data_IF_948984116471
#
_entry.id   IF_948984116471
#
_cell.length_a   1.000
_cell.length_b   1.000
_cell.length_c   1.000
_cell.angle_alpha   90.00
_cell.angle_beta   90.00
_cell.angle_gamma   90.00
#
_symmetry.space_group_name_H-M   'P 1'
#
loop_
_entity.id
_entity.type
_entity.pdbx_description
1 polymer ?
#
# COMPACT_ATOMS: atom_id res chain seq x y z
N UNK A 1 41.30 6.50 17.34
CA UNK A 1 39.67 6.90 17.03
C UNK A 1 39.23 7.16 19.08
N UNK A 2 39.14 8.43 19.03
CA UNK A 2 38.87 8.58 20.61
C UNK A 2 37.12 7.87 20.49
N UNK A 3 36.50 7.34 21.27
CA UNK A 3 35.04 7.46 21.67
C UNK A 3 34.58 8.61 22.24
N UNK A 4 33.60 8.91 21.74
CA UNK A 4 32.83 9.83 22.55
C UNK A 4 31.87 9.45 23.81
N UNK A 5 32.01 9.61 25.13
CA UNK A 5 31.13 9.32 25.75
C UNK A 5 29.90 10.15 25.79
N UNK A 6 28.73 9.54 26.63
CA UNK A 6 27.39 9.74 26.48
C UNK A 6 26.92 11.47 26.87
N UNK A 7 28.19 11.81 27.65
CA UNK A 7 27.76 13.05 28.32
C UNK A 7 28.08 14.05 27.08
N UNK A 8 29.57 13.53 26.07
CA UNK A 8 29.74 14.41 24.75
C UNK A 8 28.64 14.41 24.12
N UNK A 9 28.05 13.44 23.46
CA UNK A 9 26.71 12.93 22.96
C UNK A 9 25.65 13.92 23.20
N UNK A 10 25.34 13.84 24.26
CA UNK A 10 24.17 14.70 25.36
C UNK A 10 24.02 15.97 24.67
N UNK A 11 25.72 16.66 24.94
CA UNK A 11 25.98 18.02 24.55
C UNK A 11 26.38 18.13 23.00
N UNK A 12 26.35 17.28 22.28
CA UNK A 12 26.26 17.82 20.37
C UNK A 12 24.75 17.74 20.37
N UNK A 13 23.14 16.84 21.29
CA UNK A 13 22.20 17.17 20.87
C UNK A 13 21.70 18.58 21.66
N UNK A 14 22.19 19.18 22.47
CA UNK A 14 21.91 20.11 23.56
C UNK A 14 22.15 21.10 22.32
N UNK A 15 23.87 21.17 21.31
CA UNK A 15 23.76 22.57 20.58
C UNK A 15 23.14 21.96 19.07
N UNK A 16 22.34 20.36 18.87
CA UNK A 16 21.33 20.75 17.66
C UNK A 16 20.29 21.50 17.59
N UNK A 17 19.58 21.42 18.82
CA UNK A 17 18.40 22.54 19.40
C UNK A 17 18.79 23.71 18.63
N UNK A 18 19.74 24.53 18.40
CA UNK A 18 19.93 26.23 18.69
C UNK A 18 20.23 26.07 16.62
N UNK A 19 19.74 25.55 16.40
CA UNK A 19 19.93 25.79 14.52
C UNK A 19 18.95 26.34 13.82
N UNK A 20 18.56 27.54 14.02
CA UNK A 20 17.54 28.49 13.93
C UNK A 20 17.19 28.37 12.76
N UNK A 21 16.56 26.98 12.11
CA UNK A 21 15.86 27.00 10.52
C UNK A 21 15.04 25.40 10.91
N UNK A 22 14.02 25.24 11.77
CA UNK A 22 12.80 24.84 11.71
C UNK A 22 12.23 25.00 13.19
N UNK A 23 11.10 25.67 13.68
CA UNK A 23 10.13 25.32 14.41
C UNK A 23 9.23 24.35 13.99
N UNK A 24 9.87 22.55 14.37
CA UNK A 24 9.44 21.53 14.69
C UNK A 24 8.65 21.67 16.17
N UNK A 25 7.92 21.43 16.33
CA UNK A 25 7.02 21.40 18.06
C UNK A 25 7.61 20.55 18.46
N UNK A 26 8.11 20.75 19.46
CA UNK A 26 9.03 19.58 20.22
C UNK A 26 7.68 18.38 20.64
N UNK A 27 8.05 17.22 19.98
CA UNK A 27 7.40 15.81 19.76
C UNK A 27 7.90 15.66 21.47
N UNK A 28 6.58 15.40 21.96
CA UNK A 28 6.30 15.10 23.07
C UNK A 28 7.01 13.81 23.11
N UNK A 29 7.80 13.48 24.51
CA UNK A 29 8.20 11.82 24.95
C UNK A 29 7.00 10.56 24.85
N UNK A 30 5.82 10.77 25.19
CA UNK A 30 5.15 10.19 25.02
C UNK A 30 4.82 9.63 23.66
N UNK A 31 4.90 10.78 22.21
CA UNK A 31 5.08 10.29 21.17
C UNK A 31 6.46 9.86 20.84
N UNK A 32 7.08 9.89 21.42
CA UNK A 32 8.66 9.31 21.01
C UNK A 32 8.22 7.69 21.45
N UNK A 33 7.21 7.08 22.12
CA UNK A 33 7.15 5.95 22.72
C UNK A 33 6.22 5.06 21.72
N UNK A 34 5.39 6.13 20.96
CA UNK A 34 4.64 5.61 19.73
C UNK A 34 5.69 5.48 18.70
N UNK A 35 6.52 5.83 18.67
CA UNK A 35 7.76 5.93 17.69
C UNK A 35 8.30 4.51 17.61
N UNK A 36 8.84 4.61 19.13
CA UNK A 36 9.09 3.20 19.38
C UNK A 36 8.81 1.91 19.37
N UNK A 37 7.83 1.88 19.42
CA UNK A 37 6.70 0.75 18.75
C UNK A 37 6.74 0.77 17.60
N UNK A 38 6.96 1.99 16.54
CA UNK A 38 7.26 1.83 15.41
C UNK A 38 9.06 1.29 15.22
N UNK A 39 9.80 1.45 15.80
CA UNK A 39 10.80 0.76 15.68
C UNK A 39 11.14 -0.46 16.44
N UNK A 40 10.41 -1.12 16.70
CA UNK A 40 10.03 -2.40 17.29
C UNK A 40 10.13 -3.18 15.59
N UNK A 41 9.47 -2.81 14.96
CA UNK A 41 9.21 -3.33 13.20
C UNK A 41 10.60 -2.91 12.28
N UNK A 42 11.39 -2.03 13.37
CA UNK A 42 12.81 -2.03 11.94
C UNK A 42 13.79 -2.93 12.90
N UNK A 43 13.33 -3.69 13.71
CA UNK A 43 14.42 -5.25 14.65
C UNK A 43 14.20 -6.32 14.14
N UNK A 44 12.79 -6.67 12.89
CA UNK A 44 13.08 -7.43 12.66
C UNK A 44 12.71 -7.64 11.42
N UNK A 45 12.23 -7.02 10.58
CA UNK A 45 12.06 -6.12 8.82
C UNK A 45 13.61 -5.50 9.00
N UNK A 46 14.55 -5.00 9.68
CA UNK A 46 15.82 -4.52 9.23
C UNK A 46 16.88 -5.34 9.47
N UNK A 47 16.51 -6.59 10.05
CA UNK A 47 18.15 -7.24 10.01
C UNK A 47 18.47 -7.70 8.47
N UNK A 48 17.01 -7.54 7.23
CA UNK A 48 17.50 -7.76 5.88
C UNK A 48 18.02 -6.66 5.28
N UNK A 49 18.07 -5.34 5.79
CA UNK A 49 18.21 -4.13 4.61
C UNK A 49 19.73 -3.64 5.24
N UNK A 50 20.76 -4.53 5.04
CA UNK A 50 22.22 -4.20 5.71
C UNK A 50 23.37 -3.59 4.61
N UNK A 51 22.70 -4.33 3.16
CA UNK A 51 23.14 -4.10 1.36
C UNK A 51 22.41 -3.91 0.83
N UNK A 52 21.60 -2.43 0.61
CA UNK A 52 20.73 -2.17 -0.37
C UNK A 52 20.81 -0.73 -0.38
N UNK A 53 20.66 -0.56 -2.44
CA UNK A 53 20.72 0.83 -2.90
C UNK A 53 19.50 1.50 -2.20
N UNK A 54 19.23 2.69 -2.23
CA UNK A 54 18.21 4.13 -2.06
C UNK A 54 16.97 3.17 -2.90
N UNK A 55 17.16 2.82 -4.32
CA UNK A 55 15.83 1.97 -4.70
C UNK A 55 15.27 0.57 -4.26
N UNK A 56 15.85 0.15 -3.62
CA UNK A 56 15.34 -1.05 -3.41
C UNK A 56 14.87 -0.86 -1.99
N UNK A 57 15.39 0.02 -0.93
CA UNK A 57 14.78 0.86 0.14
C UNK A 57 13.26 0.94 0.04
N UNK A 58 12.99 2.22 -1.32
CA UNK A 58 12.04 2.50 -1.77
C UNK A 58 10.74 1.53 -1.98
N UNK A 59 10.97 0.32 -2.99
CA UNK A 59 10.31 -0.65 -3.42
C UNK A 59 10.03 -1.11 -2.00
N UNK A 60 10.79 -1.79 -0.96
CA UNK A 60 10.41 -2.37 0.01
C UNK A 60 9.21 -1.46 1.33
N UNK A 61 9.50 0.25 0.98
CA UNK A 61 8.68 0.55 1.84
C UNK A 61 7.15 0.61 0.99
N UNK A 62 7.45 1.14 -0.35
CA UNK A 62 6.14 1.11 -1.13
C UNK A 62 5.36 -0.24 -1.54
N UNK A 63 5.73 -1.81 -0.89
CA UNK A 63 5.36 -2.65 -1.07
C UNK A 63 5.20 -3.30 0.45
N UNK A 64 5.57 -2.52 1.95
CA UNK A 64 4.50 -2.75 2.69
C UNK A 64 3.18 -1.74 3.17
N UNK A 65 3.23 -0.77 2.36
CA UNK A 65 2.48 0.71 2.41
C UNK A 65 1.26 -0.32 1.69
N UNK A 66 1.83 -0.68 0.78
CA UNK A 66 0.52 -1.76 0.08
C UNK A 66 0.21 -3.11 0.44
N UNK A 67 0.68 -3.60 1.44
CA UNK A 67 0.35 -4.42 2.27
C UNK A 67 -0.70 -3.63 3.13
N UNK A 68 -0.45 -3.18 3.72
CA UNK A 68 -1.53 -2.64 4.94
C UNK A 68 -2.45 -1.83 4.86
N UNK A 69 -2.65 -1.62 3.14
CA UNK A 69 -3.58 -0.80 2.52
C UNK A 69 -4.80 -2.08 1.78
N UNK A 70 -4.24 -2.87 1.70
CA UNK A 70 -4.85 -4.23 1.44
C UNK A 70 -5.36 -4.69 2.51
N UNK A 71 -4.75 -4.89 3.51
CA UNK A 71 -4.96 -5.95 4.64
C UNK A 71 -5.81 -5.04 5.76
N UNK A 72 -5.61 -3.51 5.33
CA UNK A 72 -7.06 -3.27 6.38
C UNK A 72 -7.55 -1.71 5.57
N UNK A 73 -8.56 -1.27 5.64
CA UNK A 73 -9.46 -0.46 4.84
C UNK A 73 -9.14 0.90 5.85
N UNK A 74 -7.97 1.70 5.73
CA UNK A 74 -7.35 2.81 6.48
C UNK A 74 -6.63 3.33 5.85
N UNK A 75 -6.29 4.44 5.76
CA UNK A 75 -5.50 5.53 5.16
C UNK A 75 -4.17 5.37 5.90
N UNK A 76 -3.30 4.82 5.06
CA UNK A 76 -1.88 4.72 5.12
C UNK A 76 -0.97 5.16 4.40
N UNK A 77 0.15 6.30 4.90
CA UNK A 77 1.17 6.23 4.14
C UNK A 77 2.33 7.14 4.67
N UNK A 78 3.89 7.72 4.18
CA UNK A 78 4.80 8.15 5.03
C UNK A 78 5.30 9.15 4.02
N UNK A 79 6.13 10.00 4.71
CA UNK A 79 6.58 11.48 4.44
C UNK A 79 8.50 11.38 3.74
N UNK A 80 8.90 10.24 4.90
CA UNK A 80 9.98 10.73 4.71
C UNK A 80 10.87 8.94 4.84
N UNK A 81 11.63 9.07 3.93
CA UNK A 81 12.88 7.52 4.75
C UNK A 81 13.84 8.38 5.07
N UNK A 82 14.17 7.77 6.54
CA UNK A 82 15.63 7.67 7.15
C UNK A 82 16.53 6.94 7.12
N UNK A 83 17.27 6.54 6.18
CA UNK A 83 18.57 5.73 6.20
C UNK A 83 19.62 6.26 7.46
N UNK A 84 19.86 5.30 8.19
CA UNK A 84 21.20 5.54 9.51
C UNK A 84 22.41 4.54 9.38
N UNK A 85 23.41 4.82 8.56
CA UNK A 85 24.19 4.37 8.74
C UNK A 85 25.18 4.07 9.82
N UNK A 86 25.45 3.20 10.13
CA UNK A 86 26.44 2.50 11.26
C UNK A 86 27.63 3.03 11.29
N UNK A 87 28.28 4.01 12.11
CA UNK A 87 29.16 4.76 12.08
C UNK A 87 30.57 3.61 12.37
N UNK A 88 30.49 2.29 12.72
CA UNK A 88 31.40 1.82 12.43
C UNK A 88 32.27 1.19 10.75
N UNK A 89 30.72 1.52 9.92
CA UNK A 89 31.26 1.23 8.47
C UNK A 89 31.36 2.54 7.57
N UNK A 90 32.05 3.79 8.17
CA UNK A 90 32.28 4.98 7.34
C UNK A 90 33.53 5.34 7.74
N UNK A 91 34.46 5.26 6.55
CA UNK A 91 35.95 5.92 6.88
C UNK A 91 35.62 7.75 6.48
N UNK A 92 34.13 7.71 6.28
CA UNK A 92 33.74 9.78 5.61
C UNK A 92 32.58 9.60 6.71
N UNK A 93 32.47 10.39 7.44
CA UNK A 93 31.38 11.30 7.87
C UNK A 93 30.11 10.40 7.08
N UNK A 94 29.39 10.06 7.22
CA UNK A 94 28.15 9.43 6.54
C UNK A 94 27.04 10.89 6.47
N UNK A 95 26.68 11.83 5.50
CA UNK A 95 25.70 12.53 5.73
C UNK A 95 24.62 12.28 6.24
N UNK A 96 23.39 12.20 6.74
CA UNK A 96 22.35 11.30 6.88
C UNK A 96 21.97 11.91 5.66
N UNK A 97 21.32 10.21 4.69
CA UNK A 97 20.22 11.11 3.57
C UNK A 97 19.07 11.27 4.01
N UNK A 98 18.58 12.07 3.24
CA UNK A 98 17.22 12.73 3.72
C UNK A 98 16.30 12.50 2.37
N UNK A 99 15.46 11.52 2.12
CA UNK A 99 14.65 11.82 1.00
C UNK A 99 13.08 11.94 1.84
N UNK A 100 12.58 13.19 1.06
CA UNK A 100 11.32 13.16 1.26
C UNK A 100 10.46 12.88 -0.04
N UNK A 101 9.38 11.83 1.20
CA UNK A 101 8.05 11.32 -0.11
C UNK A 101 7.76 12.95 -1.04
N UNK A 102 7.58 13.21 -1.95
CA UNK A 102 6.95 14.22 -2.39
C UNK A 102 5.89 14.95 -1.47
N UNK A 103 6.24 16.40 -1.51
CA UNK A 103 5.46 16.78 -0.27
C UNK A 103 3.71 16.79 -0.96
N UNK A 104 2.62 16.38 -0.16
CA UNK A 104 1.96 15.99 -0.27
C UNK A 104 1.50 16.98 0.79
N UNK A 105 0.14 18.08 0.24
CA UNK A 105 -0.63 18.81 1.51
C UNK A 105 -1.55 17.70 1.87
N UNK A 106 -0.85 16.83 3.14
CA UNK A 106 -2.65 16.20 3.55
C UNK A 106 -3.06 16.39 4.64
N UNK A 107 -2.32 17.81 4.99
CA UNK A 107 -2.59 18.64 6.61
C UNK A 107 -4.15 19.04 6.43
N UNK A 108 -4.88 18.95 5.30
CA UNK A 108 -6.01 19.42 5.99
C UNK A 108 -7.26 18.24 6.62
N UNK A 109 -7.27 16.83 6.08
CA UNK A 109 -7.94 15.91 6.83
C UNK A 109 -7.07 15.00 7.32
N UNK A 110 -6.27 14.95 8.18
CA UNK A 110 -5.62 14.02 8.16
C UNK A 110 -6.85 12.95 9.22
N UNK A 111 -7.07 11.74 8.26
CA UNK A 111 -7.64 10.51 8.73
C UNK A 111 -7.42 9.92 10.38
N UNK A 112 -7.92 9.77 11.50
CA UNK A 112 -7.73 8.84 12.13
C UNK A 112 -6.55 7.92 11.98
N UNK A 113 -5.35 7.79 12.36
CA UNK A 113 -4.18 7.25 11.75
C UNK A 113 -4.40 5.87 11.74
N UNK A 114 -3.65 4.84 10.59
CA UNK A 114 -3.60 3.77 10.44
C UNK A 114 -3.18 2.81 12.16
N UNK A 115 -4.46 1.84 12.68
CA UNK A 115 -4.32 1.64 13.85
C UNK A 115 -3.95 -0.13 13.46
N UNK A 116 -3.12 -0.84 14.00
CA UNK A 116 -2.99 -2.47 14.27
C UNK A 116 -3.22 -2.49 15.90
N UNK A 117 -4.28 -3.23 16.16
CA UNK A 117 -4.31 -3.87 17.36
C UNK A 117 -3.16 -5.04 17.93
N UNK A 118 -3.26 -5.41 18.72
CA UNK A 118 -1.90 -6.81 19.18
C UNK A 118 -2.08 -7.99 18.20
N UNK A 119 -3.47 -7.87 18.09
CA UNK A 119 -4.05 -9.82 17.31
C UNK A 119 -4.08 -9.01 15.95
N UNK A 120 -4.52 -7.84 15.06
CA UNK A 120 -4.16 -7.22 13.94
C UNK A 120 -2.68 -7.65 13.72
N UNK A 121 -1.52 -7.12 14.09
CA UNK A 121 -0.52 -7.42 13.92
C UNK A 121 0.55 -8.82 13.82
N UNK A 122 -0.38 -9.74 14.83
CA UNK A 122 -0.11 -10.89 14.62
C UNK A 122 -0.37 -11.13 13.05
N UNK A 123 -1.80 -10.99 12.73
CA UNK A 123 -2.50 -11.62 11.40
C UNK A 123 -2.04 -11.31 10.06
N UNK A 124 -1.69 -9.81 10.26
CA UNK A 124 -0.39 -8.96 9.59
C UNK A 124 0.82 -9.28 9.19
N UNK A 125 1.91 -9.65 10.00
CA UNK A 125 2.92 -10.39 10.04
C UNK A 125 2.56 -11.76 9.24
N UNK A 126 1.54 -12.81 9.34
CA UNK A 126 1.54 -13.69 8.58
C UNK A 126 0.70 -13.51 7.21
N UNK A 127 0.14 -12.20 6.90
CA UNK A 127 -0.35 -11.69 5.44
C UNK A 127 1.40 -11.26 5.22
N UNK A 128 2.15 -10.38 5.28
CA UNK A 128 3.59 -10.02 5.40
C UNK A 128 4.27 -10.75 4.60
N UNK A 129 3.98 -12.47 5.08
CA UNK A 129 5.12 -13.58 4.84
C UNK A 129 5.00 -13.94 3.72
N UNK A 130 3.50 -13.88 3.24
CA UNK A 130 2.94 -14.07 2.59
C UNK A 130 3.40 -13.45 0.78
N UNK A 131 2.93 -12.17 1.25
CA UNK A 131 2.90 -11.49 0.21
C UNK A 131 4.31 -10.80 -0.05
N UNK A 132 4.96 -11.16 1.07
CA UNK A 132 6.95 -10.88 0.60
C UNK A 132 6.89 -11.80 -0.09
N UNK A 133 6.83 -12.78 -0.66
CA UNK A 133 7.14 -13.83 -1.46
C UNK A 133 6.87 -14.18 -2.82
N UNK A 134 5.42 -13.42 -2.74
CA UNK A 134 5.10 -13.02 -4.43
C UNK A 134 6.10 -12.60 -5.57
N UNK A 135 6.95 -13.26 -6.66
CA UNK A 135 7.21 -12.65 -7.28
C UNK A 135 7.21 -11.04 -7.96
N UNK A 136 8.20 -9.86 -8.10
CA UNK A 136 7.99 -9.00 -8.24
C UNK A 136 7.15 -9.03 -10.26
N UNK A 137 7.71 -9.36 -10.76
CA UNK A 137 6.88 -9.32 -11.88
C UNK A 137 5.66 -10.33 -11.77
N UNK A 138 4.69 -10.52 -11.30
CA UNK A 138 3.91 -11.32 -10.78
C UNK A 138 2.67 -10.52 -11.07
N UNK A 139 1.56 -10.86 -11.76
CA UNK A 139 0.73 -9.67 -12.01
C UNK A 139 -0.37 -9.36 -10.78
N UNK A 140 -0.31 -10.10 -9.76
CA UNK A 140 -0.74 -9.62 -8.33
C UNK A 140 0.36 -8.55 -8.21
N UNK A 141 1.81 -8.48 -7.98
CA UNK A 141 2.24 -7.41 -7.67
C UNK A 141 1.76 -5.96 -8.30
N UNK A 142 1.47 -6.23 -9.93
CA UNK A 142 1.41 -5.05 -10.92
C UNK A 142 -0.07 -4.73 -10.46
N UNK A 143 -1.20 -5.68 -9.96
CA UNK A 143 -2.52 -5.66 -9.48
C UNK A 143 -2.26 -4.71 -8.06
N UNK A 144 -1.34 -5.15 -7.10
CA UNK A 144 -1.59 -4.22 -5.93
C UNK A 144 -0.50 -3.00 -6.48
N UNK A 145 0.30 -2.05 -7.31
CA UNK A 145 0.77 -1.14 -7.42
C UNK A 145 -0.10 0.02 -7.94
N UNK A 146 -1.36 -0.75 -8.77
CA UNK A 146 -2.58 -0.24 -9.02
C UNK A 146 -3.23 0.01 -8.37
N UNK A 147 -3.89 -0.26 -7.58
CA UNK A 147 -4.79 -0.59 -6.21
C UNK A 147 -4.14 0.64 -5.21
N UNK A 148 -2.58 0.54 -5.01
CA UNK A 148 -1.75 1.28 -4.15
C UNK A 148 -1.73 2.86 -4.75
N UNK A 149 -1.54 3.11 -6.09
CA UNK A 149 -1.45 4.83 -6.22
C UNK A 149 -2.60 5.87 -6.32
N UNK A 150 -3.48 5.22 -5.18
CA UNK A 150 -4.56 6.05 -4.64
C UNK A 150 -4.40 7.49 -4.18
N UNK A 151 -2.87 7.22 -3.52
CA UNK A 151 -2.58 7.92 -2.59
C UNK A 151 -1.94 9.35 -2.89
N UNK A 152 -0.77 8.53 -3.89
CA UNK A 152 0.67 9.42 -4.03
C UNK A 152 0.35 10.19 -4.86
N UNK A 153 -1.03 9.98 -5.49
CA UNK A 153 -1.04 11.71 -6.96
C UNK A 153 -2.89 11.97 -6.32
N UNK A 154 -2.66 13.03 -6.44
CA UNK A 154 -4.00 14.16 -6.34
C UNK A 154 -5.03 13.37 -7.62
N UNK A 155 -5.29 12.51 -7.74
CA UNK A 155 -5.92 12.01 -8.73
C UNK A 155 -8.08 11.84 -8.54
N UNK A 156 -8.37 12.10 -9.35
CA UNK A 156 -9.69 12.31 -9.63
C UNK A 156 -10.19 10.75 -9.33
N UNK A 157 -11.47 10.64 -8.48
CA UNK A 157 -12.19 9.22 -8.52
C UNK A 157 -12.64 8.16 -9.47
N UNK A 158 -12.53 9.28 -10.73
CA UNK A 158 -12.45 8.31 -12.01
C UNK A 158 -11.38 7.71 -12.50
N UNK A 159 -10.01 8.49 -12.69
CA UNK A 159 -8.75 7.70 -12.27
C UNK A 159 -8.41 6.50 -11.75
N UNK A 160 -8.89 6.55 -10.25
CA UNK A 160 -8.97 5.61 -9.63
C UNK A 160 -9.92 4.76 -9.77
N UNK A 161 -10.88 4.96 -10.15
CA UNK A 161 -12.09 3.51 -10.78
C UNK A 161 -11.02 3.13 -11.89
N UNK A 162 -10.32 3.60 -13.15
CA UNK A 162 -9.74 3.27 -14.16
C UNK A 162 -8.49 2.28 -13.02
N UNK A 163 -7.63 2.49 -12.52
CA UNK A 163 -6.68 1.66 -12.23
C UNK A 163 -7.13 0.70 -11.11
N UNK A 164 -8.39 0.87 -9.97
CA UNK A 164 -8.95 -0.51 -9.63
C UNK A 164 -9.69 -1.47 -11.13
N UNK A 165 -10.03 -1.15 -12.60
CA UNK A 165 -9.89 -2.01 -13.76
C UNK A 165 -8.72 -2.49 -14.17
N UNK A 166 -7.95 -1.90 -14.14
CA UNK A 166 -6.62 -2.35 -14.54
C UNK A 166 -6.22 -3.40 -13.63
N UNK A 167 -6.49 -3.20 -12.83
CA UNK A 167 -6.13 -4.52 -11.19
C UNK A 167 -6.58 -5.08 -11.47
N UNK A 168 -8.11 -5.21 -11.62
CA UNK A 168 -9.11 -6.60 -12.15
C UNK A 168 -8.84 -7.18 -13.36
N UNK A 169 -8.13 -6.48 -14.40
CA UNK A 169 -7.67 -6.99 -16.01
C UNK A 169 -6.35 -8.10 -15.12
N UNK A 170 -5.31 -7.54 -14.63
CA UNK A 170 -4.31 -8.28 -14.12
C UNK A 170 -4.64 -9.63 -13.66
N UNK A 171 -5.47 -9.44 -12.60
CA UNK A 171 -6.12 -10.52 -11.76
C UNK A 171 -6.91 -11.69 -12.36
N UNK A 172 -8.11 -11.06 -13.07
CA UNK A 172 -8.77 -12.08 -13.60
C UNK A 172 -9.59 -11.83 -15.21
N UNK A 173 -8.42 -11.38 -15.84
CA UNK A 173 -8.70 -11.13 -17.27
C UNK A 173 -7.61 -12.26 -18.29
N UNK A 174 -8.03 -13.18 -19.28
CA UNK A 174 -7.55 -13.93 -20.16
C UNK A 174 -7.09 -13.03 -21.34
N UNK A 175 -7.11 -12.03 -21.28
CA UNK A 175 -6.67 -11.14 -22.54
C UNK A 175 -8.08 -11.30 -24.28
N UNK A 176 -8.59 -11.51 -23.34
CA UNK A 176 -9.69 -11.87 -24.90
C UNK A 176 -10.84 -10.52 -25.30
N UNK A 177 -11.26 -9.92 -26.06
CA UNK A 177 -11.88 -9.10 -26.26
C UNK A 177 -13.67 -9.77 -25.34
N UNK A 178 -13.92 -10.61 -24.28
CA UNK A 178 -15.01 -10.71 -23.61
C UNK A 178 -14.42 -10.71 -22.28
N UNK A 179 -13.52 -9.13 -22.03
CA UNK A 179 -12.79 -9.03 -20.39
C UNK A 179 -13.96 -8.64 -19.30
N UNK A 180 -14.50 -7.69 -19.68
CA UNK A 180 -15.92 -7.33 -19.17
C UNK A 180 -16.92 -8.14 -18.34
N UNK A 181 -17.18 -9.01 -18.97
CA UNK A 181 -18.26 -9.98 -18.36
C UNK A 181 -17.10 -11.17 -17.44
N UNK A 182 -16.30 -11.53 -17.92
CA UNK A 182 -15.84 -12.32 -17.41
C UNK A 182 -15.25 -11.95 -15.66
N UNK A 183 -14.49 -10.54 -15.72
CA UNK A 183 -14.40 -9.84 -14.84
C UNK A 183 -15.28 -10.01 -13.88
N UNK A 184 -16.41 -9.37 -14.35
CA UNK A 184 -17.51 -8.93 -13.26
C UNK A 184 -17.99 -10.25 -12.75
N UNK A 185 -17.89 -11.48 -13.41
CA UNK A 185 -18.58 -12.65 -13.23
C UNK A 185 -17.57 -13.45 -12.42
N UNK A 186 -15.99 -13.81 -12.50
CA UNK A 186 -14.86 -14.21 -11.84
C UNK A 186 -14.72 -12.96 -10.21
N UNK A 187 -14.82 -12.10 -10.11
CA UNK A 187 -15.25 -11.32 -9.14
C UNK A 187 -16.15 -11.58 -8.24
N UNK A 188 -17.54 -12.12 -9.02
CA UNK A 188 -18.18 -12.23 -7.82
C UNK A 188 -18.78 -13.62 -7.44
N UNK A 189 -17.85 -14.64 -8.64
CA UNK A 189 -17.52 -15.92 -7.37
C UNK A 189 -16.65 -16.35 -7.14
N UNK A 190 -15.03 -15.68 -6.75
CA UNK A 190 -14.87 -15.59 -6.00
C UNK A 190 -14.61 -14.67 -4.50
N UNK A 191 -15.40 -13.91 -4.41
CA UNK A 191 -15.37 -13.54 -3.38
C UNK A 191 -16.97 -13.96 -2.69
N UNK A 192 -17.63 -14.20 -3.32
CA UNK A 192 -19.07 -14.53 -2.76
C UNK A 192 -19.69 -16.21 -3.16
N UNK A 193 -20.00 -17.26 -1.97
CA UNK A 193 -20.77 -18.45 -1.69
C UNK A 193 -22.01 -18.41 -2.41
N UNK A 194 -22.96 -17.24 -2.10
CA UNK A 194 -24.38 -17.49 -1.97
C UNK A 194 -24.66 -16.24 -3.03
N UNK A 195 -25.43 -17.26 -3.96
CA UNK A 195 -26.33 -16.99 -5.06
C UNK A 195 -26.55 -15.46 -5.29
N UNK A 196 -27.55 -15.42 -4.55
CA UNK A 196 -28.15 -13.97 -4.74
C UNK A 196 -27.09 -12.93 -4.25
N UNK A 197 -26.22 -13.01 -3.28
CA UNK A 197 -25.23 -12.11 -3.46
C UNK A 197 -23.53 -11.50 -4.37
N UNK A 198 -23.84 -13.24 -5.47
CA UNK A 198 -22.90 -12.81 -6.95
C UNK A 198 -23.78 -11.91 -7.60
N UNK A 199 -24.93 -12.32 -7.62
CA UNK A 199 -25.48 -11.48 -8.68
C UNK A 199 -25.54 -9.81 -8.58
N UNK A 200 -25.51 -10.00 -7.14
CA UNK A 200 -25.44 -7.71 -6.99
C UNK A 200 -24.47 -7.76 -7.25
N UNK A 201 -22.97 -8.84 -6.78
CA UNK A 201 -21.61 -8.17 -6.61
C UNK A 201 -21.31 -8.28 -8.20
N UNK A 202 -22.03 -9.11 -9.10
CA UNK A 202 -21.83 -8.97 -10.88
C UNK A 202 -22.64 -7.82 -11.35
N UNK A 203 -23.75 -7.36 -11.08
CA UNK A 203 -24.70 -6.34 -11.44
C UNK A 203 -23.83 -4.70 -10.89
N UNK A 204 -23.48 -4.41 -9.92
CA UNK A 204 -22.43 -3.23 -9.95
C UNK A 204 -21.35 -3.42 -10.20
N UNK A 205 -20.68 -4.66 -10.93
CA UNK A 205 -19.42 -4.58 -11.25
C UNK A 205 -19.48 -4.41 -12.77
N UNK A 206 -20.39 -4.33 -13.16
CA UNK A 206 -20.98 -4.00 -14.66
C UNK A 206 -21.12 -3.13 -14.60
N UNK A 207 -21.99 -2.36 -13.84
CA UNK A 207 -22.40 -0.54 -13.94
C UNK A 207 -21.18 0.19 -13.67
N UNK A 208 -19.96 -0.12 -12.75
CA UNK A 208 -18.93 -0.01 -12.52
C UNK A 208 -18.33 0.65 -13.64
N UNK A 209 -17.86 -0.82 -14.26
CA UNK A 209 -17.45 -1.00 -15.47
C UNK A 209 -17.78 -0.02 -17.14
N UNK A 210 -19.27 0.26 -17.18
CA UNK A 210 -19.57 1.23 -17.97
C UNK A 210 -19.41 2.49 -17.87
N UNK A 211 -19.73 2.71 -16.42
CA UNK A 211 -18.85 4.30 -16.21
C UNK A 211 -17.59 4.57 -16.41
N UNK A 212 -16.62 3.29 -16.21
CA UNK A 212 -14.72 3.44 -16.37
C UNK A 212 -15.17 3.60 -18.28
N UNK A 213 -15.68 2.46 -18.67
CA UNK A 213 -16.13 2.94 -20.36
C UNK A 213 -16.54 4.60 -20.99
N UNK A 214 -17.47 4.80 -20.08
CA UNK A 214 -17.46 6.30 -20.23
C UNK A 214 -16.54 7.44 -20.06
N UNK A 215 -15.85 6.69 -19.26
CA UNK A 215 -14.68 7.87 -18.81
C UNK A 215 -13.71 7.61 -19.80
N UNK A 216 -13.18 6.44 -19.91
CA UNK A 216 -12.14 6.50 -21.46
C UNK A 216 -12.15 6.76 -22.79
N UNK A 217 -13.28 6.38 -22.91
CA UNK A 217 -14.45 7.24 -24.11
C UNK A 217 -14.69 8.62 -24.26
N UNK A 218 -14.44 9.87 -23.02
CA UNK A 218 -14.67 11.29 -23.15
C UNK A 218 -15.61 11.15 -23.26
N UNK A 219 -16.65 10.35 -23.01
CA UNK A 219 -18.28 11.25 -22.82
C UNK A 219 -18.78 11.59 -21.64
N UNK A 220 -19.70 12.28 -21.26
CA UNK A 220 -20.46 13.35 -20.16
C UNK A 220 -20.07 12.13 -18.76
N UNK A 221 -19.52 12.74 -17.24
CA UNK A 221 -19.23 11.71 -16.50
C UNK A 221 -20.10 12.42 -14.89
N UNK A 222 -20.90 11.39 -14.97
CA UNK A 222 -21.20 12.11 -13.44
C UNK A 222 -20.58 11.35 -12.12
N UNK A 223 -19.90 12.76 -11.66
CA UNK A 223 -18.52 12.18 -10.55
C UNK A 223 -19.86 11.68 -9.17
N UNK A 224 -20.74 12.01 -9.20
CA UNK A 224 -21.26 11.68 -8.24
C UNK A 224 -21.71 9.98 -8.32
N UNK A 225 -22.14 9.34 -9.53
CA UNK A 225 -22.49 8.40 -9.55
C UNK A 225 -21.33 7.68 -9.89
N UNK A 226 -20.03 7.73 -9.94
CA UNK A 226 -18.85 7.06 -10.00
C UNK A 226 -18.33 6.66 -8.64
N UNK A 227 -18.32 8.04 -7.87
CA UNK A 227 -17.80 8.00 -6.47
C UNK A 227 -18.54 6.87 -5.62
N UNK A 228 -20.42 6.88 -5.85
CA UNK A 228 -21.00 5.58 -5.30
C UNK A 228 -20.48 3.88 -5.96
N UNK A 229 -19.57 4.01 -6.93
CA UNK A 229 -19.46 2.71 -7.68
C UNK A 229 -18.07 2.29 -6.74
N UNK A 230 -17.35 3.51 -7.28
CA UNK A 230 -15.48 3.36 -6.38
C UNK A 230 -15.82 2.58 -5.43
N UNK A 231 -16.55 3.45 -4.42
CA UNK A 231 -16.05 2.93 -3.20
C UNK A 231 -15.94 1.21 -3.15
N UNK A 232 -17.10 0.60 -3.90
CA UNK A 232 -17.94 -0.63 -3.99
C UNK A 232 -17.06 -1.59 -4.16
N UNK A 233 -16.14 -1.32 -5.18
CA UNK A 233 -15.27 -1.89 -6.74
C UNK A 233 -13.80 -1.59 -5.75
N UNK A 234 -13.79 -0.69 -5.10
CA UNK A 234 -12.40 -1.19 -4.17
C UNK A 234 -12.58 -1.46 -2.79
N UNK A 235 -13.90 -1.93 -2.24
CA UNK A 235 -13.75 -2.76 -1.78
C UNK A 235 -13.71 -4.22 -2.34
N UNK A 236 -14.54 -4.62 -3.16
CA UNK A 236 -14.37 -6.15 -3.92
C UNK A 236 -12.88 -6.06 -4.41
N UNK A 237 -11.98 -5.35 -4.81
CA UNK A 237 -10.58 -5.15 -5.28
C UNK A 237 -9.99 -5.76 -3.96
N UNK A 238 -10.08 -4.79 -2.65
CA UNK A 238 -9.05 -4.60 -1.63
C UNK A 238 -9.25 -6.54 -0.89
N UNK A 239 -10.65 -6.82 -1.29
CA UNK A 239 -10.77 -8.11 -0.92
C UNK A 239 -10.65 -9.73 -1.76
N UNK A 240 -10.41 -8.97 -3.09
CA UNK A 240 -9.86 -10.06 -3.77
C UNK A 240 -8.27 -10.44 -3.66
N UNK A 241 -7.35 -9.40 -3.73
CA UNK A 241 -6.40 -8.75 -3.12
C UNK A 241 -5.96 -9.61 -2.03
N UNK A 242 -6.65 -9.24 -0.80
CA UNK A 242 -5.87 -10.40 0.38
C UNK A 242 -6.58 -11.89 -0.23
N UNK A 243 -7.25 -12.15 -0.42
CA UNK A 243 -7.96 -13.81 -0.53
C UNK A 243 -6.98 -13.94 -1.41
N UNK A 244 -6.20 -13.62 -2.39
CA UNK A 244 -5.77 -14.17 -3.22
C UNK A 244 -4.24 -14.67 -2.56
N UNK A 245 -3.26 -13.18 -2.08
CA UNK A 245 -2.58 -13.17 -1.20
C UNK A 245 -2.72 -14.46 -0.29
N UNK A 246 -3.35 -14.27 0.42
CA UNK A 246 -3.87 -15.64 1.86
C UNK A 246 -3.58 -16.76 0.95
N UNK A 247 -3.65 -17.22 0.18
CA UNK A 247 -4.61 -18.50 -0.87
C UNK A 247 -2.62 -19.06 -1.33
N UNK A 248 -2.64 -20.11 -0.69
CA UNK A 248 -0.40 -20.36 -0.93
C UNK A 248 -0.27 -21.01 -2.37
N UNK A 249 -1.07 -20.93 -3.60
CA UNK A 249 -1.22 -21.01 -5.07
C UNK A 249 -1.65 -20.82 -6.05
N UNK A 250 -1.55 -19.43 -5.84
CA UNK A 250 -1.80 -18.62 -7.26
C UNK A 250 -1.17 -19.00 -8.53
N UNK A 251 -1.67 -19.83 -9.54
CA UNK A 251 -1.36 -20.05 -10.99
C UNK A 251 -2.33 -18.86 -11.36
N UNK A 252 -1.95 -17.95 -12.63
CA UNK A 252 -3.27 -17.50 -13.07
C UNK A 252 -4.27 -18.46 -13.59
N UNK A 253 -3.48 -19.15 -14.56
CA UNK A 253 -4.53 -20.12 -15.53
C UNK A 253 -4.98 -21.11 -14.86
N UNK A 254 -4.69 -21.54 -13.83
CA UNK A 254 -5.31 -22.65 -12.82
C UNK A 254 -6.44 -21.87 -12.58
N UNK A 255 -6.37 -20.81 -11.37
CA UNK A 255 -7.19 -19.83 -10.91
C UNK A 255 -8.27 -19.80 -11.75
N UNK A 256 -7.85 -18.88 -12.66
CA UNK A 256 -9.46 -18.41 -14.02
C UNK A 256 -9.82 -19.90 -14.05
N UNK A 257 -9.36 -20.84 -14.80
CA UNK A 257 -10.19 -21.95 -14.71
C UNK A 257 -10.96 -22.51 -13.41
N UNK A 258 -10.52 -22.29 -13.06
CA UNK A 258 -11.37 -22.63 -11.34
C UNK A 258 -12.83 -21.51 -11.21
N UNK A 259 -12.63 -20.62 -11.66
CA UNK A 259 -13.83 -19.62 -11.68
C UNK A 259 -14.74 -20.01 -12.62
N UNK A 260 -14.21 -20.02 -13.91
CA UNK A 260 -15.30 -20.80 -15.05
C UNK A 260 -15.82 -21.63 -14.81
N UNK A 261 -15.58 -22.62 -14.10
CA UNK A 261 -16.62 -24.17 -13.49
C UNK A 261 -17.20 -24.14 -12.61
N UNK A 262 -17.19 -22.81 -11.94
CA UNK A 262 -17.83 -23.16 -10.80
C UNK A 262 -19.31 -21.60 -10.33
#
# INVERSE_FOLDING_TARGET
>A
IAKLNKEEIDELWKNFNQIPFLQLKAVKKEEIREMETYFHLKREVGEKITEGTSSETWDLFDNVISALRIFKKELVWFNAIYTITPLSKSERFPKPYFESAPYHDITKSLPAGYKLDKEEIVLFKQFWDKFSKIPPNSPIITATIRFSEKIERYRKVDDHLIDCFISFEFLFSDGGSESTHKIARRTAVFLEKNKDKRIRIYREMKRAYNERSNIVHGRKIDYKKIAKYYTKVEDYLRNCLRKIIEEEQYSKDTFLNKLDFN
#
